data_IF_232441984246
#
_entry.id   IF_232441984246
#
_cell.length_a   1.000
_cell.length_b   1.000
_cell.length_c   1.000
_cell.angle_alpha   90.00
_cell.angle_beta   90.00
_cell.angle_gamma   90.00
#
_symmetry.space_group_name_H-M   'P 1'
#
loop_
_entity.id
_entity.type
_entity.pdbx_description
1 polymer ?
#
# COMPACT_ATOMS: atom_id res chain seq x y z
N UNK A 1 -4.79 7.57 12.10
CA UNK A 1 -4.00 7.10 10.38
C UNK A 1 -3.87 8.47 10.04
N UNK A 2 -5.20 9.76 10.14
CA UNK A 2 -4.39 11.15 9.16
C UNK A 2 -3.04 11.72 9.61
N UNK A 3 -3.12 11.20 11.11
CA UNK A 3 -1.54 12.16 11.39
C UNK A 3 0.03 11.44 10.58
N UNK A 4 -0.20 10.07 10.15
CA UNK A 4 0.74 8.94 10.07
C UNK A 4 1.35 9.35 8.09
N UNK A 5 -0.47 9.69 7.69
CA UNK A 5 0.00 10.32 6.47
C UNK A 5 0.30 11.75 6.15
N UNK A 6 -0.07 12.39 6.86
CA UNK A 6 0.22 13.59 6.91
C UNK A 6 1.79 13.87 7.09
N UNK A 7 2.43 13.38 8.18
CA UNK A 7 3.23 13.31 8.85
C UNK A 7 4.87 12.67 7.87
N UNK A 8 3.74 11.67 6.81
CA UNK A 8 5.01 10.92 5.77
C UNK A 8 4.71 12.06 4.23
N UNK A 9 3.72 12.71 4.53
CA UNK A 9 3.84 13.47 3.03
C UNK A 9 4.64 14.77 3.42
N UNK A 10 4.77 15.44 4.52
CA UNK A 10 5.65 16.62 5.03
C UNK A 10 7.15 16.12 4.85
N UNK A 11 7.45 14.85 5.30
CA UNK A 11 9.06 14.60 5.60
C UNK A 11 9.30 14.49 4.05
N UNK A 12 8.09 13.72 3.58
CA UNK A 12 8.51 13.73 1.51
C UNK A 12 8.49 15.43 1.08
N UNK A 13 7.92 15.86 1.41
CA UNK A 13 8.34 17.56 0.29
C UNK A 13 9.67 18.00 1.52
N UNK A 14 9.65 17.91 3.09
CA UNK A 14 10.93 18.30 3.52
C UNK A 14 12.10 17.74 2.11
N UNK A 15 11.86 16.49 1.94
CA UNK A 15 13.41 15.93 1.54
C UNK A 15 13.55 16.68 -0.21
N UNK A 16 12.46 16.48 -0.63
CA UNK A 16 12.20 17.04 -1.93
C UNK A 16 13.09 18.24 -2.43
N UNK A 17 12.74 19.49 -1.10
CA UNK A 17 13.46 20.81 -0.88
C UNK A 17 14.83 20.66 -0.39
N UNK A 18 15.33 19.57 0.15
CA UNK A 18 16.93 19.55 0.32
C UNK A 18 17.43 19.30 -0.68
N UNK A 19 16.99 17.69 -1.47
CA UNK A 19 17.69 17.48 -2.61
C UNK A 19 17.87 18.68 -3.59
N UNK A 20 16.64 19.59 -4.00
CA UNK A 20 16.80 20.74 -5.16
C UNK A 20 17.70 21.60 -4.68
N UNK A 21 18.08 22.08 -3.30
CA UNK A 21 19.28 22.43 -2.94
C UNK A 21 20.56 22.83 -3.03
N UNK A 22 20.80 21.33 -3.03
CA UNK A 22 22.26 21.03 -3.18
C UNK A 22 23.09 20.93 -4.43
N UNK A 23 21.99 21.41 -6.03
CA UNK A 23 22.34 21.83 -7.09
C UNK A 23 23.18 22.78 -7.56
N UNK A 24 23.51 23.23 -6.85
CA UNK A 24 24.61 24.85 -7.36
C UNK A 24 25.67 24.44 -7.16
N UNK A 25 26.63 23.75 -7.53
CA UNK A 25 28.03 23.75 -7.58
C UNK A 25 28.36 22.06 -8.37
N UNK A 26 29.76 22.50 -8.73
CA UNK A 26 30.01 21.30 -9.72
C UNK A 26 28.66 19.90 -10.59
N UNK A 27 28.74 19.96 -11.99
CA UNK A 27 28.06 19.80 -12.87
C UNK A 27 28.27 17.67 -12.69
N UNK A 28 29.24 17.48 -12.12
CA UNK A 28 29.63 16.07 -12.30
C UNK A 28 29.38 15.56 -11.42
N UNK A 29 30.13 16.09 -9.78
CA UNK A 29 29.22 15.16 -8.65
C UNK A 29 27.70 15.55 -8.45
N UNK A 30 26.96 16.44 -9.24
CA UNK A 30 25.47 16.42 -8.76
C UNK A 30 24.66 15.19 -9.61
N UNK A 31 24.63 14.56 -10.59
CA UNK A 31 23.96 13.61 -11.10
C UNK A 31 23.85 12.10 -10.43
N UNK A 32 25.32 11.51 -9.94
CA UNK A 32 25.42 10.79 -9.34
C UNK A 32 24.50 11.04 -7.63
N UNK A 33 24.90 11.85 -7.18
CA UNK A 33 24.20 12.34 -6.25
C UNK A 33 22.38 11.43 -6.05
N UNK A 34 22.02 12.91 -7.19
CA UNK A 34 20.86 12.27 -7.62
C UNK A 34 20.32 10.73 -7.53
N UNK A 35 21.02 10.11 -8.24
CA UNK A 35 21.02 8.83 -8.45
C UNK A 35 21.17 8.12 -7.18
N UNK A 36 22.04 8.57 -6.03
CA UNK A 36 22.19 8.04 -4.62
C UNK A 36 21.27 8.09 -3.57
N UNK A 37 20.70 9.48 -3.84
CA UNK A 37 19.50 10.08 -3.14
C UNK A 37 18.32 9.13 -3.26
N UNK A 38 17.94 8.97 -4.78
CA UNK A 38 16.64 8.39 -5.01
C UNK A 38 16.94 7.16 -4.66
N UNK A 39 18.16 6.63 -4.47
CA UNK A 39 18.45 5.00 -4.36
C UNK A 39 17.86 4.72 -2.91
N UNK A 40 18.66 5.56 -2.30
CA UNK A 40 18.36 5.99 -0.16
C UNK A 40 16.97 6.20 -0.22
N UNK A 41 16.26 7.21 -0.54
CA UNK A 41 14.90 7.70 -0.42
C UNK A 41 14.10 5.91 -0.83
N UNK A 42 14.32 5.46 -1.62
CA UNK A 42 13.01 4.65 -1.79
C UNK A 42 13.28 3.31 -1.18
N UNK A 43 14.80 3.23 -0.45
CA UNK A 43 15.15 2.47 0.71
C UNK A 43 14.32 2.68 1.98
N UNK A 44 14.23 3.66 2.37
CA UNK A 44 13.54 4.25 3.45
C UNK A 44 12.12 4.23 3.33
N UNK A 45 11.43 4.14 1.93
CA UNK A 45 10.15 3.99 1.29
C UNK A 45 10.11 2.43 1.60
N UNK A 46 10.49 1.94 1.06
CA UNK A 46 10.23 0.40 1.47
C UNK A 46 10.32 -0.02 3.29
N UNK A 47 11.25 0.67 3.62
CA UNK A 47 10.99 0.15 5.21
C UNK A 47 10.30 1.01 5.70
N UNK A 48 9.79 2.20 5.51
CA UNK A 48 8.91 2.84 6.15
C UNK A 48 7.21 2.03 5.96
N UNK A 49 6.93 1.60 4.60
CA UNK A 49 6.08 0.67 4.59
C UNK A 49 5.89 -0.54 5.60
N UNK A 50 7.12 -1.45 5.60
CA UNK A 50 6.91 -2.23 6.07
C UNK A 50 6.73 -2.06 8.01
N UNK A 51 7.21 -0.99 8.27
CA UNK A 51 7.43 -0.02 9.87
C UNK A 51 6.21 0.50 10.04
N UNK A 52 5.55 1.30 9.27
CA UNK A 52 4.19 2.18 9.30
C UNK A 52 3.26 1.83 9.25
N UNK A 53 3.07 0.76 8.26
CA UNK A 53 1.72 0.37 7.63
C UNK A 53 1.72 -0.51 8.10
N UNK A 54 0.08 -0.08 9.09
CA UNK A 54 -0.27 -1.61 9.86
C UNK A 54 -0.95 -3.28 9.33
N UNK A 55 -1.77 -2.57 7.92
CA UNK A 55 -2.45 -3.72 7.00
C UNK A 55 -1.25 -3.66 5.96
N UNK A 56 -0.25 -4.52 5.99
CA UNK A 56 0.54 -4.85 4.67
C UNK A 56 -0.31 -5.61 3.52
N UNK A 57 -0.29 -5.46 2.35
CA UNK A 57 -0.31 -5.79 1.23
C UNK A 57 0.82 -6.16 0.47
N UNK A 58 1.15 -7.43 0.17
CA UNK A 58 2.43 -8.05 0.33
C UNK A 58 2.78 -7.42 -1.68
N UNK A 59 1.76 -7.15 -1.77
CA UNK A 59 2.28 -6.84 -3.68
C UNK A 59 2.75 -5.05 -3.64
N UNK A 60 1.92 -4.33 -2.19
CA UNK A 60 2.83 -3.14 -2.25
C UNK A 60 4.11 -3.47 -1.92
N UNK A 61 4.80 -4.41 -1.26
CA UNK A 61 5.96 -4.69 -0.53
C UNK A 61 6.75 -4.91 -2.35
N UNK A 62 6.10 -6.10 -3.05
CA UNK A 62 6.93 -5.97 -3.97
C UNK A 62 7.33 -4.82 -5.14
N UNK A 63 6.40 -4.06 -4.84
CA UNK A 63 6.51 -2.37 -5.51
C UNK A 63 7.89 -1.61 -4.82
N UNK A 64 6.99 -1.59 -3.66
CA UNK A 64 8.38 -0.72 -3.39
C UNK A 64 10.14 -1.36 -3.09
N UNK A 65 9.95 -2.61 -2.81
CA UNK A 65 11.07 -3.47 -3.76
C UNK A 65 11.43 -3.41 -4.41
N UNK A 66 11.00 -3.61 -6.01
CA UNK A 66 11.37 -3.28 -7.36
C UNK A 66 11.76 -1.94 -7.40
N UNK A 67 11.15 -1.08 -6.84
CA UNK A 67 11.45 0.93 -6.90
C UNK A 67 13.33 1.07 -6.45
N UNK A 68 12.94 0.69 -5.14
CA UNK A 68 14.49 -0.15 -4.60
C UNK A 68 16.08 -0.39 -5.45
N UNK A 69 15.02 -1.23 -6.20
CA UNK A 69 16.12 -2.54 -6.98
C UNK A 69 16.49 -1.39 -8.28
N UNK A 70 15.36 -0.69 -8.99
CA UNK A 70 15.52 -0.21 -10.15
C UNK A 70 16.49 1.42 -9.69
N UNK A 71 16.50 1.47 -8.50
CA UNK A 71 16.83 3.22 -8.53
C UNK A 71 18.28 2.55 -7.75
N UNK A 72 18.82 1.79 -7.22
CA UNK A 72 19.86 1.11 -7.10
C UNK A 72 20.55 0.55 -8.03
N UNK A 73 19.95 0.08 -9.26
CA UNK A 73 21.20 -0.41 -10.61
C UNK A 73 21.10 1.24 -10.91
N UNK A 74 20.52 1.95 -11.22
CA UNK A 74 20.81 3.43 -12.09
C UNK A 74 22.47 4.13 -10.92
N UNK A 75 22.07 3.72 -9.45
CA UNK A 75 23.13 4.42 -9.01
C UNK A 75 24.14 3.81 -9.18
N UNK A 76 24.02 2.37 -9.20
CA UNK A 76 25.29 1.41 -9.19
C UNK A 76 25.63 2.03 -10.52
N UNK A 77 25.10 1.75 -11.67
CA UNK A 77 25.46 2.11 -13.18
C UNK A 77 26.50 3.84 -13.21
N UNK A 78 25.49 4.92 -12.29
CA UNK A 78 26.38 5.78 -12.14
C UNK A 78 27.92 6.00 -11.85
N UNK A 79 28.34 5.08 -10.86
CA UNK A 79 29.44 4.90 -10.02
C UNK A 79 30.52 3.91 -11.03
N UNK A 80 30.00 3.16 -11.81
CA UNK A 80 30.69 1.96 -12.25
C UNK A 80 31.81 2.47 -13.03
N UNK A 81 33.65 1.56 -13.13
CA UNK A 81 34.26 1.90 -13.39
C UNK A 81 34.71 1.06 -14.70
N UNK A 82 34.45 0.13 -14.71
CA UNK A 82 34.66 -0.72 -15.66
C UNK A 82 32.73 -0.64 -16.36
N UNK A 83 33.38 -1.77 -17.72
CA UNK A 83 31.98 -2.65 -18.40
C UNK A 83 31.58 -3.68 -18.05
N UNK A 84 31.88 -4.68 -17.40
CA UNK A 84 31.49 -5.54 -16.30
C UNK A 84 30.15 -5.27 -15.32
N UNK A 85 31.01 -4.09 -14.29
CA UNK A 85 30.30 -3.67 -12.88
C UNK A 85 28.69 -2.48 -13.78
N UNK A 86 29.08 -2.15 -14.94
CA UNK A 86 27.83 -1.69 -15.52
C UNK A 86 26.77 -2.06 -16.08
N UNK A 87 27.65 -3.34 -16.94
CA UNK A 87 26.21 -4.32 -17.27
C UNK A 87 25.48 -4.87 -16.44
N UNK A 88 26.56 -5.65 -15.07
CA UNK A 88 25.82 -5.95 -13.43
C UNK A 88 24.71 -4.71 -13.06
N UNK A 89 25.05 -3.48 -12.84
CA UNK A 89 23.78 -2.55 -12.60
C UNK A 89 23.37 -2.34 -13.35
N UNK A 90 23.27 -2.59 -14.79
CA UNK A 90 22.01 -2.30 -16.13
C UNK A 90 20.87 -3.54 -15.57
N UNK A 91 21.77 -4.46 -15.79
CA UNK A 91 21.30 -5.89 -15.39
C UNK A 91 19.87 -5.50 -13.92
N UNK A 92 20.40 -5.36 -12.76
CA UNK A 92 19.90 -4.56 -11.65
C UNK A 92 18.18 -4.30 -11.77
N UNK A 93 19.10 -2.73 -12.84
CA UNK A 93 17.96 -1.55 -13.01
C UNK A 93 16.67 -2.86 -14.04
N UNK A 94 16.93 -3.41 -14.79
CA UNK A 94 15.97 -4.10 -15.04
C UNK A 94 14.91 -5.06 -14.70
N UNK A 95 15.68 -5.53 -14.00
CA UNK A 95 15.49 -6.52 -12.86
C UNK A 95 14.12 -5.90 -11.85
N UNK A 96 14.17 -4.62 -11.70
CA UNK A 96 13.21 -3.65 -10.91
C UNK A 96 12.27 -3.28 -12.22
N UNK A 97 13.00 -2.91 -13.11
CA UNK A 97 12.03 -1.92 -14.39
C UNK A 97 10.60 -2.87 -15.16
N UNK A 98 11.86 -4.44 -14.92
CA UNK A 98 10.62 -5.30 -16.05
C UNK A 98 9.60 -5.96 -14.51
N UNK A 99 9.34 -6.30 -13.94
CA UNK A 99 8.49 -6.63 -12.63
C UNK A 99 7.68 -5.63 -12.32
N UNK A 100 7.92 -4.49 -12.05
CA UNK A 100 7.42 -3.71 -11.81
C UNK A 100 6.21 -3.25 -12.42
N UNK A 101 5.92 -3.37 -13.96
CA UNK A 101 4.56 -2.91 -14.27
C UNK A 101 3.32 -4.23 -14.24
N UNK A 102 4.02 -5.26 -13.91
CA UNK A 102 3.33 -6.34 -13.88
C UNK A 102 2.52 -6.40 -12.41
N UNK A 103 3.23 -5.82 -11.13
CA UNK A 103 3.30 -5.70 -10.00
C UNK A 103 1.61 -4.46 -9.72
N UNK A 104 1.90 -3.32 -10.77
CA UNK A 104 1.52 -2.77 -10.37
C UNK A 104 -0.17 -3.18 -11.12
N UNK A 105 -0.08 -3.50 -12.07
CA UNK A 105 -1.43 -4.35 -12.67
C UNK A 105 -2.04 -5.54 -11.87
N UNK A 106 -1.26 -5.91 -10.93
CA UNK A 106 -1.82 -6.85 -10.10
C UNK A 106 -2.72 -6.10 -9.01
N UNK A 107 -1.86 -5.13 -8.55
CA UNK A 107 -2.15 -3.69 -7.45
C UNK A 107 -3.59 -3.00 -7.65
N UNK A 108 -3.74 -2.75 -9.23
CA UNK A 108 -5.00 -2.49 -9.98
C UNK A 108 -5.82 -3.03 -9.98
N UNK A 109 -5.78 -4.28 -10.68
CA UNK A 109 -7.20 -5.36 -10.51
C UNK A 109 -7.58 -5.92 -8.67
N UNK A 110 -6.79 -5.70 -8.20
CA UNK A 110 -7.07 -5.86 -6.92
C UNK A 110 -7.45 -5.01 -6.56
N UNK A 111 -7.07 -3.32 -6.45
CA UNK A 111 -7.70 -2.60 -5.76
C UNK A 111 -9.45 -1.67 -6.45
N UNK A 112 -9.62 -2.09 -8.12
CA UNK A 112 -10.65 -2.52 -9.08
C UNK A 112 -11.48 -3.80 -8.32
N UNK A 113 -11.24 -4.26 -7.17
CA UNK A 113 -12.20 -6.05 -7.03
C UNK A 113 -12.41 -6.82 -8.25
N UNK A 114 -10.89 -6.89 -9.07
CA UNK A 114 -11.21 -7.66 -10.11
C UNK A 114 -10.84 -8.69 -10.37
N UNK A 115 -11.40 -10.36 -9.87
CA UNK A 115 -11.11 -11.34 -9.65
C UNK A 115 -10.03 -12.13 -10.51
N UNK A 116 -8.78 -12.60 -10.23
CA UNK A 116 -8.16 -13.53 -11.03
C UNK A 116 -8.01 -14.71 -10.72
N UNK A 117 -7.10 -15.75 -11.55
CA UNK A 117 -6.97 -16.81 -10.31
C UNK A 117 -4.95 -16.93 -10.22
N UNK A 118 -4.77 -17.84 -9.77
CA UNK A 118 -3.45 -18.00 -9.41
C UNK A 118 -2.49 -18.14 -10.58
N UNK A 119 -3.12 -18.71 -11.77
CA UNK A 119 -2.32 -19.08 -13.15
C UNK A 119 -2.20 -17.64 -14.11
N UNK A 120 -3.06 -16.45 -13.55
CA UNK A 120 -2.64 -15.52 -14.82
C UNK A 120 -1.69 -14.73 -14.18
N UNK A 121 -1.29 -15.02 -12.85
CA UNK A 121 -0.15 -14.30 -12.00
C UNK A 121 0.80 -15.49 -12.59
N UNK A 122 0.46 -16.58 -12.52
CA UNK A 122 2.00 -17.42 -13.14
C UNK A 122 2.39 -16.94 -14.41
N UNK A 123 0.97 -16.67 -15.28
CA UNK A 123 1.76 -16.41 -16.90
C UNK A 123 2.28 -14.74 -16.97
N UNK A 124 1.72 -14.03 -16.38
CA UNK A 124 2.33 -12.56 -15.93
C UNK A 124 3.82 -12.70 -15.70
N UNK A 125 4.29 -13.50 -15.09
CA UNK A 125 5.00 -13.93 -14.10
C UNK A 125 6.36 -14.08 -15.20
N UNK A 126 5.91 -15.33 -16.11
CA UNK A 126 6.68 -16.16 -16.86
C UNK A 126 7.42 -15.19 -17.75
N UNK A 127 5.78 -14.35 -18.53
CA UNK A 127 6.06 -13.44 -19.48
C UNK A 127 7.44 -12.40 -18.96
N UNK A 128 7.12 -12.09 -17.89
CA UNK A 128 8.07 -11.12 -17.07
C UNK A 128 9.76 -11.57 -16.74
N UNK A 129 9.57 -12.54 -16.85
CA UNK A 129 10.79 -13.55 -16.70
C UNK A 129 11.57 -13.37 -17.92
N UNK A 130 10.93 -13.95 -19.00
CA UNK A 130 11.09 -13.80 -20.35
C UNK A 130 11.84 -12.30 -20.84
N UNK A 131 11.08 -11.72 -20.37
CA UNK A 131 11.20 -9.58 -21.19
C UNK A 131 12.93 -9.98 -20.33
N UNK A 132 12.94 -10.04 -19.19
CA UNK A 132 13.56 -10.11 -18.25
C UNK A 132 15.05 -10.19 -18.44
N UNK A 133 15.22 -11.91 -19.05
CA UNK A 133 16.13 -12.59 -19.13
C UNK A 133 16.92 -11.81 -20.58
N UNK A 134 15.82 -11.31 -21.84
CA UNK A 134 16.47 -10.85 -22.60
C UNK A 134 16.76 -9.89 -22.70
N UNK A 135 16.32 -8.67 -21.74
CA UNK A 135 16.66 -6.97 -21.75
C UNK A 135 17.94 -7.29 -20.61
N UNK A 136 18.36 -8.62 -19.92
CA UNK A 136 19.49 -8.98 -18.83
C UNK A 136 20.08 -9.43 -20.17
N UNK A 137 20.33 -10.11 -21.34
CA UNK A 137 21.33 -10.66 -22.32
C UNK A 137 22.69 -9.69 -22.78
N UNK A 138 22.84 -8.14 -22.66
CA UNK A 138 24.05 -7.14 -23.21
C UNK A 138 25.12 -8.03 -22.44
N UNK A 139 26.13 -8.23 -22.96
CA UNK A 139 27.57 -8.39 -23.11
C UNK A 139 27.64 -10.23 -22.34
N UNK A 140 26.46 -11.36 -22.78
CA UNK A 140 26.47 -12.45 -23.47
C UNK A 140 25.95 -13.21 -25.04
N UNK A 141 24.87 -12.16 -25.21
CA UNK A 141 24.22 -12.03 -26.45
C UNK A 141 23.84 -11.19 -26.82
N UNK A 142 24.12 -10.48 -28.38
CA UNK A 142 24.16 -9.60 -29.06
C UNK A 142 22.67 -9.17 -29.52
N UNK A 143 21.66 -9.67 -29.19
CA UNK A 143 20.16 -9.67 -29.75
C UNK A 143 19.39 -8.30 -29.15
N UNK A 144 19.18 -7.86 -27.80
CA UNK A 144 19.35 -6.71 -27.20
C UNK A 144 19.84 -5.54 -27.66
N UNK A 145 21.09 -5.83 -27.08
CA UNK A 145 21.64 -4.49 -28.09
C UNK A 145 23.20 -5.41 -28.55
N UNK A 146 23.16 -4.99 -29.74
CA UNK A 146 23.96 -4.88 -30.93
C UNK A 146 25.45 -4.89 -30.04
N UNK A 147 25.78 -3.67 -29.40
CA UNK A 147 26.88 -3.30 -28.88
C UNK A 147 27.05 -2.24 -27.59
N UNK A 148 27.61 -2.72 -26.80
CA UNK A 148 27.73 -1.57 -25.17
C UNK A 148 29.18 -1.35 -25.03
N UNK A 149 29.58 0.10 -24.97
CA UNK A 149 30.44 0.53 -24.38
C UNK A 149 29.63 1.38 -22.89
N UNK A 150 31.37 1.51 -22.16
CA UNK A 150 30.99 2.39 -20.88
C UNK A 150 31.61 3.83 -21.23
N UNK A 151 31.16 4.66 -21.35
CA UNK A 151 31.22 5.98 -21.93
C UNK A 151 30.74 6.97 -20.43
N UNK A 152 31.84 8.23 -20.04
CA UNK A 152 31.83 9.05 -19.07
C UNK A 152 30.87 9.97 -19.80
N UNK A 153 29.99 10.40 -19.26
CA UNK A 153 28.79 11.80 -19.73
C UNK A 153 28.87 12.34 -18.28
N UNK A 154 29.30 14.23 -18.47
CA UNK A 154 28.92 14.95 -17.41
C UNK A 154 30.04 14.40 -16.07
N UNK A 155 30.93 13.52 -16.13
CA UNK A 155 31.35 12.98 -14.86
C UNK A 155 30.64 11.71 -14.24
N UNK A 156 29.52 11.17 -15.09
CA UNK A 156 29.00 9.90 -14.64
C UNK A 156 29.24 9.01 -15.46
N UNK A 157 29.49 7.49 -15.27
CA UNK A 157 29.10 6.43 -16.30
C UNK A 157 28.09 6.23 -16.59
N UNK A 158 27.88 6.03 -17.84
CA UNK A 158 26.94 5.74 -18.79
C UNK A 158 26.93 4.70 -19.54
N UNK A 159 26.49 3.89 -20.13
CA UNK A 159 26.09 2.82 -21.50
C UNK A 159 25.90 3.89 -22.50
N UNK A 160 26.82 3.30 -23.34
CA UNK A 160 26.25 4.00 -24.93
C UNK A 160 25.98 2.55 -25.62
N UNK A 161 24.86 2.63 -26.08
CA UNK A 161 23.74 1.29 -26.70
C UNK A 161 23.76 1.43 -27.88
N UNK A 162 23.70 0.44 -28.75
CA UNK A 162 23.24 0.43 -29.56
C UNK A 162 22.19 -1.05 -30.36
N UNK A 163 21.04 -0.32 -30.54
CA UNK A 163 20.17 -1.31 -30.44
C UNK A 163 20.03 -2.52 -31.28
N UNK A 164 19.75 -3.85 -30.75
CA UNK A 164 19.78 -5.24 -31.52
C UNK A 164 18.41 -5.20 -31.73
N UNK A 165 17.94 -6.97 -32.73
CA UNK A 165 16.38 -6.08 -33.02
C UNK A 165 15.76 -6.82 -32.53
N UNK A 166 15.81 -7.27 -30.98
CA UNK A 166 15.06 -7.62 -30.28
C UNK A 166 14.71 -6.55 -28.76
N UNK A 167 15.28 -4.69 -29.02
CA UNK A 167 15.19 -4.37 -28.44
C UNK A 167 13.68 -3.85 -28.36
N UNK A 168 12.86 -3.81 -29.22
CA UNK A 168 11.35 -3.30 -29.55
C UNK A 168 10.65 -4.01 -28.60
N UNK A 169 10.91 -5.43 -28.13
CA UNK A 169 10.78 -6.58 -27.35
C UNK A 169 10.17 -5.56 -26.07
N UNK A 170 10.86 -5.20 -25.69
CA UNK A 170 10.82 -4.35 -23.76
C UNK A 170 9.75 -2.75 -23.98
N UNK A 171 9.59 -2.31 -25.20
CA UNK A 171 8.30 -1.50 -25.85
C UNK A 171 7.30 -1.94 -25.72
N UNK A 172 7.52 -3.12 -26.46
CA UNK A 172 5.71 -3.89 -26.46
C UNK A 172 5.34 -4.28 -25.56
N UNK A 173 5.93 -4.70 -24.01
CA UNK A 173 6.24 -5.25 -23.44
C UNK A 173 5.37 -3.97 -22.17
N UNK A 174 5.82 -2.94 -21.95
CA UNK A 174 5.19 -2.25 -21.24
C UNK A 174 4.22 -1.47 -22.02
N UNK A 175 3.79 -1.37 -23.54
CA UNK A 175 2.83 -0.83 -23.40
C UNK A 175 1.99 -2.10 -23.80
N UNK A 176 1.75 -3.37 -23.54
CA UNK A 176 1.05 -4.09 -23.07
C UNK A 176 0.35 -4.04 -21.86
N UNK A 177 1.19 -3.93 -20.74
CA UNK A 177 0.91 -3.40 -19.46
C UNK A 177 0.34 -2.29 -18.98
N UNK A 178 0.54 -1.14 -19.83
CA UNK A 178 -0.16 0.00 -19.89
C UNK A 178 -1.54 -0.30 -20.26
N UNK A 179 -1.44 -0.69 -21.55
CA UNK A 179 -2.52 -1.12 -22.08
C UNK A 179 -3.59 -1.60 -21.78
N UNK A 180 -3.41 -2.75 -20.59
CA UNK A 180 -4.10 -3.72 -19.59
C UNK A 180 -4.67 -3.07 -18.53
N UNK A 181 -3.50 -2.06 -17.88
CA UNK A 181 -3.95 -1.29 -16.29
C UNK A 181 -5.07 -0.10 -17.08
N UNK A 182 -4.84 0.62 -17.73
CA UNK A 182 -6.16 1.23 -18.77
C UNK A 182 -7.36 0.32 -18.84
N UNK A 183 -7.22 -0.67 -19.72
CA UNK A 183 -8.40 -1.54 -19.96
C UNK A 183 -8.94 -2.10 -18.30
N UNK A 184 -7.99 -2.44 -17.26
CA UNK A 184 -9.14 -2.68 -16.34
C UNK A 184 -10.03 -1.81 -15.33
N UNK A 185 -9.33 -0.33 -15.45
CA UNK A 185 -9.97 0.92 -14.64
C UNK A 185 -10.75 0.80 -15.26
N UNK A 186 -11.20 0.76 -16.72
CA UNK A 186 -12.00 1.48 -17.69
C UNK A 186 -13.14 0.51 -17.14
N UNK A 187 -13.10 -1.23 -17.03
CA UNK A 187 -13.73 -1.59 -16.88
C UNK A 187 -14.48 -2.13 -15.70
N UNK A 188 -13.49 -1.53 -14.47
CA UNK A 188 -13.81 -1.65 -13.27
C UNK A 188 -15.03 0.16 -13.31
N UNK A 189 -14.31 1.11 -13.71
CA UNK A 189 -15.57 1.85 -13.55
C UNK A 189 -16.84 1.73 -14.57
N UNK A 190 -16.62 1.44 -15.39
CA UNK A 190 -18.46 0.83 -16.07
C UNK A 190 -18.84 -0.16 -15.23
N UNK A 191 -18.12 -0.88 -14.54
CA UNK A 191 -19.23 -1.95 -13.54
C UNK A 191 -19.25 -1.52 -12.05
N UNK A 192 -18.95 -0.03 -11.88
CA UNK A 192 -19.30 0.79 -10.94
C UNK A 192 -18.75 -0.35 -9.68
N UNK A 193 -17.41 -0.80 -9.62
CA UNK A 193 -16.36 -1.79 -9.24
C UNK A 193 -15.85 -0.97 -7.72
N UNK A 194 -15.97 0.24 -8.42
CA UNK A 194 -15.26 1.08 -7.20
C UNK A 194 -15.90 2.43 -6.42
N UNK A 195 -15.90 2.41 -5.43
CA UNK A 195 -17.07 3.50 -4.85
C UNK A 195 -17.32 4.59 -5.25
N UNK A 196 -16.00 5.40 -5.54
CA UNK A 196 -16.26 6.71 -6.32
C UNK A 196 -15.49 6.95 -8.16
N UNK A 197 -16.24 7.53 -8.65
CA UNK A 197 -15.33 7.50 -10.13
C UNK A 197 -14.01 8.01 -9.86
N UNK A 198 -13.83 9.68 -9.04
CA UNK A 198 -12.60 9.74 -8.39
C UNK A 198 -11.39 8.92 -8.17
N UNK A 199 -11.71 7.54 -7.37
CA UNK A 199 -10.83 6.89 -7.49
C UNK A 199 -10.35 6.30 -8.39
N UNK A 200 -10.96 5.94 -9.80
CA UNK A 200 -10.51 5.59 -11.20
C UNK A 200 -10.15 6.52 -11.78
N UNK A 201 -10.45 7.63 -11.59
CA UNK A 201 -9.33 8.85 -12.34
C UNK A 201 -7.67 9.20 -11.46
N UNK A 202 -7.89 8.88 -10.37
CA UNK A 202 -7.14 9.21 -9.37
C UNK A 202 -5.54 7.78 -10.06
N UNK A 203 -6.32 6.61 -9.95
CA UNK A 203 -5.43 5.36 -10.47
C UNK A 203 -5.07 5.68 -12.13
N UNK A 204 -6.25 5.68 -12.68
CA UNK A 204 -5.96 6.24 -14.26
C UNK A 204 -4.95 7.55 -14.47
N UNK A 205 -4.72 8.44 -13.55
CA UNK A 205 -3.58 9.10 -13.49
C UNK A 205 -2.36 9.25 -12.85
N UNK A 206 -2.22 8.62 -11.70
CA UNK A 206 -0.96 7.92 -11.67
C UNK A 206 -0.60 6.98 -12.72
N UNK A 207 -1.16 6.06 -13.54
CA UNK A 207 -0.58 4.98 -15.04
C UNK A 207 -0.14 6.31 -16.16
N UNK A 208 -1.19 7.15 -15.97
CA UNK A 208 -0.70 8.11 -17.64
C UNK A 208 0.24 9.18 -16.90
N UNK A 209 0.71 9.42 -15.81
CA UNK A 209 1.68 10.10 -15.23
C UNK A 209 3.01 9.39 -15.65
N UNK A 210 3.14 7.90 -15.58
CA UNK A 210 3.72 7.72 -16.13
C UNK A 210 4.40 6.97 -17.52
N UNK A 211 3.29 6.92 -18.25
CA UNK A 211 3.34 6.69 -19.06
C UNK A 211 4.06 7.99 -20.50
N UNK A 212 3.18 9.32 -19.75
CA UNK A 212 3.57 10.51 -20.04
C UNK A 212 5.10 10.87 -19.84
N UNK A 213 5.56 10.13 -18.96
CA UNK A 213 7.28 10.82 -18.58
C UNK A 213 7.82 9.45 -19.03
N UNK A 214 7.69 8.45 -19.42
CA UNK A 214 8.45 7.28 -20.54
C UNK A 214 8.17 7.67 -21.91
N UNK A 215 7.29 8.47 -22.54
CA UNK A 215 7.14 9.14 -23.91
C UNK A 215 8.27 10.15 -23.90
N UNK A 216 7.84 11.13 -22.68
CA UNK A 216 9.16 12.06 -22.81
C UNK A 216 10.72 11.61 -23.01
N UNK A 217 10.99 10.83 -21.96
CA UNK A 217 12.59 10.10 -22.51
C UNK A 217 13.10 10.09 -23.64
N UNK A 218 11.20 9.13 -24.53
CA UNK A 218 12.01 8.36 -25.64
C UNK A 218 11.95 9.46 -26.39
N UNK A 219 11.06 10.67 -26.52
CA UNK A 219 11.06 11.77 -27.16
C UNK A 219 12.47 12.68 -26.99
N UNK A 220 12.89 13.23 -26.03
CA UNK A 220 14.34 13.94 -25.60
C UNK A 220 15.10 12.85 -24.61
N UNK A 221 16.31 13.20 -25.54
CA UNK A 221 17.27 12.44 -24.81
C UNK A 221 18.11 13.25 -23.95
N UNK A 222 17.94 13.21 -22.47
CA UNK A 222 18.35 13.69 -21.44
C UNK A 222 19.17 12.67 -20.83
N UNK A 223 20.15 13.59 -20.64
CA UNK A 223 21.46 12.64 -19.56
C UNK A 223 21.02 12.21 -17.92
N UNK A 224 20.03 12.17 -17.68
CA UNK A 224 18.71 12.17 -16.69
C UNK A 224 17.68 11.16 -16.81
N UNK A 225 17.93 10.03 -16.53
CA UNK A 225 16.24 9.04 -16.17
C UNK A 225 15.54 9.58 -15.16
N UNK A 226 14.78 10.17 -15.89
CA UNK A 226 13.75 10.68 -15.52
C UNK A 226 12.59 9.72 -14.40
N UNK A 227 12.32 8.62 -15.30
CA UNK A 227 11.41 7.55 -14.91
C UNK A 227 12.09 6.88 -13.80
N UNK A 228 13.39 7.00 -13.20
CA UNK A 228 13.43 6.48 -11.88
C UNK A 228 12.74 7.40 -10.59
N UNK A 229 12.33 8.43 -10.93
CA UNK A 229 12.02 9.26 -9.73
C UNK A 229 10.44 9.41 -10.04
N UNK A 230 9.64 9.09 -11.61
CA UNK A 230 8.23 8.66 -11.68
C UNK A 230 8.06 7.49 -10.77
N UNK A 231 8.58 6.74 -10.86
CA UNK A 231 7.97 5.47 -9.87
C UNK A 231 8.13 5.57 -8.68
N UNK A 232 9.04 6.27 -7.82
CA UNK A 232 8.52 6.59 -6.65
C UNK A 232 7.42 7.42 -6.28
N UNK A 233 7.30 8.68 -7.44
CA UNK A 233 5.72 9.19 -7.51
C UNK A 233 4.77 8.34 -7.29
N UNK A 234 4.50 7.21 -8.45
CA UNK A 234 3.49 6.39 -8.61
C UNK A 234 3.56 5.40 -7.37
N UNK A 235 4.49 5.12 -6.70
CA UNK A 235 4.10 3.62 -5.75
C UNK A 235 3.56 4.51 -4.50
N UNK A 236 3.92 6.16 -4.62
CA UNK A 236 2.85 6.52 -3.43
C UNK A 236 1.49 6.72 -3.43
N UNK A 237 1.07 7.17 -4.84
CA UNK A 237 -0.04 7.44 -5.43
C UNK A 237 -1.04 6.54 -5.10
N UNK A 238 -0.42 4.86 -5.29
CA UNK A 238 -1.47 3.70 -5.66
C UNK A 238 -1.26 3.39 -3.82
N UNK A 239 -0.22 3.60 -3.18
CA UNK A 239 0.00 3.51 -2.19
C UNK A 239 -1.21 4.38 -1.00
N UNK A 240 -1.31 5.38 -1.77
CA UNK A 240 -2.11 6.51 -0.71
C UNK A 240 -3.87 6.13 -1.52
N UNK A 241 -4.26 5.89 -2.46
CA UNK A 241 -5.04 5.25 -3.18
C UNK A 241 -5.69 4.03 -2.32
N UNK A 242 -4.80 2.85 -2.15
CA UNK A 242 -5.06 1.76 -1.70
C UNK A 242 -5.38 2.39 -0.15
N UNK A 243 -4.83 2.91 0.59
CA UNK A 243 -5.31 3.41 2.49
C UNK A 243 -6.49 4.17 2.22
N UNK A 244 -7.05 5.03 1.43
CA UNK A 244 -7.83 5.47 0.97
C UNK A 244 -9.08 4.73 0.63
N UNK A 245 -9.27 3.87 -0.14
CA UNK A 245 -10.05 2.39 0.04
C UNK A 245 -10.24 1.79 0.71
N UNK A 246 -9.22 1.51 1.81
CA UNK A 246 -9.09 0.64 2.92
C UNK A 246 -10.19 1.28 4.00
N UNK A 247 -10.28 2.61 4.04
CA UNK A 247 -10.69 3.85 5.08
C UNK A 247 -12.02 3.66 4.41
N UNK A 248 -12.30 3.65 3.56
CA UNK A 248 -14.12 3.53 3.08
C UNK A 248 -14.23 2.56 3.25
N UNK A 249 -13.85 1.54 3.03
CA UNK A 249 -14.27 -0.20 3.43
C UNK A 249 -14.59 -0.11 4.52
N UNK A 250 -13.86 0.31 5.61
CA UNK A 250 -13.92 0.07 7.30
C UNK A 250 -15.51 1.01 7.27
N UNK A 251 -15.84 1.97 7.08
CA UNK A 251 -16.22 3.15 7.45
C UNK A 251 -17.57 2.92 6.50
N UNK A 252 -17.61 2.13 5.32
CA UNK A 252 -18.85 0.93 5.03
C UNK A 252 -19.46 0.02 5.82
N UNK A 253 -18.13 -1.10 6.18
CA UNK A 253 -18.54 -1.77 6.82
C UNK A 253 -19.31 -1.63 8.44
N UNK A 254 -18.44 -0.31 8.92
CA UNK A 254 -18.85 -0.08 9.66
C UNK A 254 -20.78 0.66 10.16
N UNK A 255 -21.19 1.17 9.16
CA UNK A 255 -22.40 1.87 8.75
C UNK A 255 -23.29 0.41 8.61
N UNK A 256 -23.03 -0.21 7.53
CA UNK A 256 -23.61 -1.92 7.57
C UNK A 256 -23.95 -2.06 9.12
N UNK A 257 -22.65 -2.66 9.73
CA UNK A 257 -23.01 -3.27 10.91
C UNK A 257 -23.92 -1.98 11.92
N UNK A 258 -23.49 -0.59 11.94
CA UNK A 258 -24.24 0.17 12.66
C UNK A 258 -25.91 -0.47 12.79
N UNK A 259 -26.62 -0.05 11.27
CA UNK A 259 -28.10 -0.56 10.41
C UNK A 259 -28.61 -1.54 11.32
N UNK A 260 -27.43 -2.50 10.97
CA UNK A 260 -28.35 -4.01 11.58
C UNK A 260 -28.30 -4.21 12.59
N UNK A 261 -27.54 -3.50 13.84
CA UNK A 261 -27.29 -3.20 15.05
C UNK A 261 -28.66 -2.47 15.74
N UNK A 262 -29.38 -1.23 14.96
CA UNK A 262 -30.48 -0.39 14.67
C UNK A 262 -31.70 -1.03 14.42
N UNK A 263 -31.31 -1.92 13.34
CA UNK A 263 -32.97 -2.82 12.84
C UNK A 263 -32.61 -3.89 14.32
N UNK A 264 -32.17 -4.69 14.69
CA UNK A 264 -32.11 -5.23 15.79
C UNK A 264 -32.90 -4.90 17.40
N UNK A 265 -32.38 -3.45 17.51
CA UNK A 265 -32.87 -2.84 18.87
C UNK A 265 -34.56 -1.85 18.21
N UNK A 266 -35.13 -2.37 17.02
CA UNK A 266 -36.25 -1.67 16.82
C UNK A 266 -37.39 -2.97 17.54
N UNK A 267 -36.59 -3.86 17.72
CA UNK A 267 -37.57 -5.04 18.00
C UNK A 267 -37.26 -5.84 19.69
N UNK A 268 -36.91 -4.49 20.96
CA UNK A 268 -37.11 -4.74 22.12
C UNK A 268 -39.11 -4.79 22.51
N UNK A 269 -39.42 -5.78 22.63
CA UNK A 269 -40.85 -5.08 23.34
C UNK A 269 -40.62 -4.35 24.50
N UNK A 270 -41.38 -3.32 24.67
CA UNK A 270 -41.45 -2.53 25.65
C UNK A 270 -40.90 -3.42 27.44
N UNK A 271 -39.40 -2.87 27.53
CA UNK A 271 -39.36 -3.58 29.27
C UNK A 271 -40.82 -3.38 29.83
N UNK A 272 -40.84 -4.41 30.89
CA UNK A 272 -41.91 -4.97 31.40
C UNK A 272 -41.80 -3.78 32.55
N UNK A 273 -43.02 -2.88 32.84
CA UNK A 273 -43.55 -2.15 33.86
C UNK A 273 -42.68 -2.35 35.50
N UNK A 274 -41.85 -2.48 35.40
CA UNK A 274 -41.26 -3.14 37.04
C UNK A 274 -41.72 -2.78 38.08
N UNK A 275 -43.28 -3.80 38.59
CA UNK A 275 -43.76 -4.01 39.94
C UNK A 275 -42.53 -4.16 40.96
N UNK A 276 -42.39 -4.02 42.13
CA UNK A 276 -41.49 -3.99 42.95
C UNK A 276 -41.66 -5.44 43.77
N UNK A 277 -40.65 -5.86 43.20
CA UNK A 277 -39.87 -7.50 43.64
C UNK A 277 -38.76 -7.61 44.65
N UNK A 278 -38.90 -8.53 45.52
CA UNK A 278 -37.26 -8.20 46.71
C UNK A 278 -36.11 -8.51 45.65
N UNK A 279 -35.19 -7.67 46.31
CA UNK A 279 -33.84 -7.03 45.93
C UNK A 279 -32.74 -8.06 45.54
N UNK A 280 -32.89 -9.78 45.55
CA UNK A 280 -31.62 -9.72 45.66
C UNK A 280 -31.66 -11.27 44.62
N UNK A 281 -32.78 -11.66 44.48
CA UNK A 281 -32.17 -12.91 42.97
C UNK A 281 -32.88 -12.15 41.85
N UNK A 282 -33.46 -11.43 41.08
CA UNK A 282 -33.78 -10.48 40.20
C UNK A 282 -32.74 -9.82 39.82
N UNK A 283 -31.59 -9.46 40.81
CA UNK A 283 -30.50 -8.34 39.83
C UNK A 283 -29.38 -9.13 39.31
N UNK A 284 -29.38 -10.77 40.28
CA UNK A 284 -28.34 -12.00 39.69
C UNK A 284 -29.18 -12.63 38.61
N UNK A 285 -30.03 -12.47 38.02
CA UNK A 285 -31.02 -13.06 36.98
C UNK A 285 -30.87 -12.43 35.74
N UNK A 286 -30.88 -10.70 36.11
CA UNK A 286 -30.72 -9.78 35.18
C UNK A 286 -29.38 -9.53 34.84
N UNK A 287 -28.26 -10.12 35.52
CA UNK A 287 -27.06 -9.96 35.59
C UNK A 287 -26.81 -10.87 34.34
N UNK A 288 -27.37 -12.18 34.68
CA UNK A 288 -27.25 -13.89 33.79
C UNK A 288 -27.88 -13.22 32.57
N UNK A 289 -28.90 -12.79 32.60
CA UNK A 289 -29.32 -12.44 31.05
C UNK A 289 -28.51 -11.02 30.60
N UNK A 290 -28.05 -10.29 30.74
CA UNK A 290 -27.00 -9.54 30.62
C UNK A 290 -25.61 -10.12 29.65
N UNK A 291 -25.20 -11.09 30.36
CA UNK A 291 -24.34 -11.80 29.86
C UNK A 291 -24.21 -12.66 28.50
N UNK A 292 -25.71 -13.74 28.68
CA UNK A 292 -26.37 -14.16 27.46
C UNK A 292 -26.32 -12.89 26.60
N UNK A 293 -26.61 -11.96 26.58
CA UNK A 293 -27.37 -10.83 25.60
C UNK A 293 -25.76 -10.28 24.30
N UNK A 294 -24.46 -10.44 25.58
CA UNK A 294 -23.46 -10.31 24.54
C UNK A 294 -23.05 -10.58 23.41
N UNK A 295 -23.02 -10.13 22.46
CA UNK A 295 -22.32 -10.60 20.73
C UNK A 295 -20.88 -10.99 21.26
N UNK A 296 -20.25 -11.96 20.42
CA UNK A 296 -18.84 -12.76 20.16
C UNK A 296 -18.33 -11.58 20.45
N UNK A 297 -17.98 -10.76 20.05
CA UNK A 297 -17.38 -9.56 19.95
C UNK A 297 -17.00 -8.33 21.60
N UNK A 298 -18.34 -8.27 21.77
CA UNK A 298 -18.64 -7.66 23.44
C UNK A 298 -18.37 -8.72 24.11
N UNK A 299 -18.62 -9.52 23.94
CA UNK A 299 -18.07 -10.80 25.28
C UNK A 299 -16.59 -10.94 25.35
N UNK A 300 -15.51 -11.06 24.07
CA UNK A 300 -14.42 -10.78 24.00
C UNK A 300 -13.80 -9.51 25.02
N UNK A 301 -14.16 -8.69 24.62
CA UNK A 301 -13.90 -6.86 25.04
C UNK A 301 -14.75 -6.90 26.75
N UNK A 302 -15.78 -7.76 26.79
CA UNK A 302 -15.83 -7.81 28.68
C UNK A 302 -15.04 -8.41 29.09
N UNK A 303 -14.51 -9.73 28.37
CA UNK A 303 -13.63 -10.64 29.30
C UNK A 303 -12.26 -9.90 29.35
N UNK A 304 -12.33 -9.55 28.50
CA UNK A 304 -10.56 -8.18 28.72
C UNK A 304 -10.50 -7.43 29.71
N UNK A 305 -11.62 -6.52 29.98
CA UNK A 305 -12.09 -5.87 31.21
C UNK A 305 -12.05 -6.37 32.03
N UNK A 306 -12.58 -7.89 32.27
CA UNK A 306 -12.86 -8.27 33.86
C UNK A 306 -10.86 -8.97 33.54
N UNK A 307 -10.46 -9.29 33.07
CA UNK A 307 -8.99 -9.63 33.04
C UNK A 307 -7.83 -8.68 33.58
N UNK A 308 -8.43 -6.70 32.98
CA UNK A 308 -7.68 -5.64 33.76
C UNK A 308 -6.70 -5.59 32.74
N UNK A 309 -7.27 -5.91 31.63
CA UNK A 309 -6.26 -5.60 30.16
C UNK A 309 -6.61 -3.94 30.10
N UNK A 310 -6.03 -3.26 29.58
CA UNK A 310 -5.96 -1.87 28.71
C UNK A 310 -6.46 -1.33 27.81
N UNK A 311 -7.23 -0.96 27.45
CA UNK A 311 -7.97 -0.44 26.21
C UNK A 311 -7.24 -0.59 25.12
N UNK A 312 -6.39 -0.02 25.07
CA UNK A 312 -5.12 0.17 24.31
C UNK A 312 -4.36 -1.40 23.56
N UNK A 313 -4.58 -2.33 24.68
CA UNK A 313 -3.84 -3.84 24.34
C UNK A 313 -5.24 -4.29 23.94
N UNK A 314 -6.44 -3.98 24.54
CA UNK A 314 -7.63 -4.62 23.86
C UNK A 314 -7.97 -4.61 22.32
N UNK A 315 -7.21 -2.95 22.16
CA UNK A 315 -7.52 -2.89 20.66
C UNK A 315 -6.19 -3.28 19.46
N UNK A 316 -5.25 -3.27 20.32
CA UNK A 316 -4.08 -4.43 19.50
C UNK A 316 -4.09 -5.84 19.11
N UNK A 317 -4.92 -6.48 20.44
CA UNK A 317 -5.28 -7.79 20.08
C UNK A 317 -6.39 -7.93 19.59
N UNK A 318 -7.50 -7.11 19.47
CA UNK A 318 -8.73 -7.35 18.82
C UNK A 318 -8.26 -6.78 17.24
N UNK A 319 -7.29 -6.37 16.98
CA UNK A 319 -7.28 -5.34 15.46
C UNK A 319 -8.09 -4.58 15.27
N UNK A 320 -8.51 -3.62 16.61
CA UNK A 320 -9.89 -2.33 15.99
C UNK A 320 -9.12 -1.40 16.08
N UNK A 321 -9.99 -0.46 16.00
CA UNK A 321 -9.69 1.30 16.56
C UNK A 321 -10.34 1.61 17.47
N UNK A 322 -10.04 2.92 17.90
CA UNK A 322 -10.39 3.64 18.71
C UNK A 322 -11.98 3.72 19.20
N UNK A 323 -12.36 4.27 17.95
CA UNK A 323 -13.97 4.75 17.55
C UNK A 323 -14.89 2.91 17.45
N UNK A 324 -13.98 1.52 17.22
CA UNK A 324 -14.55 1.12 17.36
C UNK A 324 -14.58 0.23 18.80
N UNK A 325 -13.43 -0.05 19.88
CA UNK A 325 -14.32 -0.03 21.10
C UNK A 325 -15.02 0.79 22.43
N UNK A 326 -14.90 2.14 21.56
CA UNK A 326 -15.40 3.15 22.34
C UNK A 326 -17.04 2.71 21.91
N UNK A 327 -17.50 2.14 20.65
CA UNK A 327 -18.51 1.42 20.21
C UNK A 327 -19.04 0.47 21.20
N UNK A 328 -18.53 -0.66 21.11
CA UNK A 328 -18.46 -1.95 21.72
C UNK A 328 -18.84 -1.62 23.62
N UNK A 329 -17.94 -0.72 24.37
CA UNK A 329 -17.80 -0.41 25.27
C UNK A 329 -18.75 0.39 25.73
N UNK A 330 -19.99 1.01 24.79
CA UNK A 330 -21.08 1.89 25.07
C UNK A 330 -22.13 0.74 25.17
N UNK A 331 -22.10 0.15 24.11
CA UNK A 331 -23.30 -1.18 23.91
C UNK A 331 -23.37 -1.89 25.07
N UNK A 332 -21.96 -2.25 25.71
CA UNK A 332 -21.79 -3.15 27.07
C UNK A 332 -22.62 -2.40 27.90
N UNK A 333 -21.99 -1.33 28.23
CA UNK A 333 -22.61 -0.45 29.42
C UNK A 333 -23.90 -0.40 29.31
N UNK A 334 -24.56 -0.14 28.13
CA UNK A 334 -25.61 0.02 28.24
C UNK A 334 -26.62 -1.34 28.55
N UNK A 335 -26.63 -2.63 27.63
CA UNK A 335 -26.72 -3.49 28.19
C UNK A 335 -26.54 -4.19 29.91
N UNK A 336 -25.63 -3.57 30.15
CA UNK A 336 -25.53 -3.69 31.74
C UNK A 336 -26.04 -2.73 32.61
N UNK A 337 -26.56 -1.99 31.96
CA UNK A 337 -27.28 -0.29 33.07
C UNK A 337 -26.41 0.56 33.52
N UNK A 338 -25.08 0.35 32.98
CA UNK A 338 -23.81 0.90 33.82
C UNK A 338 -23.29 2.32 32.72
N UNK A 339 -22.18 3.19 33.26
CA UNK A 339 -22.16 4.36 32.58
C UNK A 339 -20.87 3.84 32.45
N UNK A 340 -20.04 3.58 33.12
CA UNK A 340 -18.72 3.31 32.93
C UNK A 340 -17.93 2.29 33.35
N UNK A 341 -16.04 2.01 33.02
CA UNK A 341 -15.64 0.42 33.09
C UNK A 341 -15.59 0.25 34.20
N UNK A 342 -15.82 1.25 35.05
CA UNK A 342 -15.27 1.05 36.67
C UNK A 342 -16.93 0.24 37.99
N UNK A 343 -17.81 1.36 37.10
CA UNK A 343 -19.03 0.34 37.47
C UNK A 343 -19.21 -0.79 36.81
N UNK A 344 -18.93 -1.58 35.67
CA UNK A 344 -19.12 -2.54 34.99
C UNK A 344 -18.57 -3.63 36.12
N UNK A 345 -17.24 -3.34 35.93
CA UNK A 345 -16.03 -4.05 37.27
C UNK A 345 -17.14 -4.26 38.37
N UNK A 346 -17.26 -2.88 39.24
CA UNK A 346 -18.65 -3.28 40.42
C UNK A 346 -19.11 -4.02 40.67
N UNK A 347 -19.98 -4.34 39.43
CA UNK A 347 -21.29 -5.33 38.75
C UNK A 347 -20.61 -6.82 39.11
N UNK A 348 -19.86 -6.72 37.88
CA UNK A 348 -19.09 -8.20 38.41
C UNK A 348 -18.24 -8.46 39.42
N UNK A 349 -17.93 -7.60 40.00
CA UNK A 349 -17.60 -8.13 41.32
C UNK A 349 -18.47 -8.37 42.35
N UNK A 350 -19.54 -8.13 42.20
CA UNK A 350 -20.53 -8.63 43.05
C UNK A 350 -21.61 -9.93 42.52
N UNK A 351 -21.51 -10.30 41.35
CA UNK A 351 -22.34 -11.43 41.18
C UNK A 351 -21.31 -12.81 39.94
N UNK A 352 -19.83 -12.40 40.09
CA UNK A 352 -18.74 -13.45 39.45
C UNK A 352 -17.53 -13.51 40.41
N UNK A 353 -18.61 -14.38 41.50
CA UNK A 353 -17.50 -14.88 42.11
C UNK A 353 -17.07 -16.64 42.32
#
# INVERSE_FOLDING_TARGET
>A
MKNTFSTFLFVFSSLLIFSGCGIIGEKAASMSVIYGTVAFFSLVLLAAYFLLVYRKEMWFGFLFLSVFVVNSGYFLLSVSKNLGGALWANRLSYLGSVFLPMIMLIIIMKDCKIRYKRWHIACLAVFSILVFLLAASPGILDVYYESVSLVTVNGVSALEKNYGPLHSVYLFYLLFYFGAMIFMITYASIKKRLPKSTHAIIIAGAVFINICIWLFEQLVHMDFELLSVSYIITELFLLGIHLLLQEVEEEAAFAVFKDKNEAETVYIPNPPVLEEIPKNDSEKEFFEECLVSLTPTEKMIFDFHLSGIGTKEIMAELCITENTIKFHNKNIYRKFGVSSKKQLLELCGKYIR
#
